data_IF_820835789651
#
_entry.id   IF_820835789651
#
_cell.length_a   1.000
_cell.length_b   1.000
_cell.length_c   1.000
_cell.angle_alpha   90.00
_cell.angle_beta   90.00
_cell.angle_gamma   90.00
#
_symmetry.space_group_name_H-M   'P 1'
#
loop_
_entity.id
_entity.type
_entity.pdbx_description
1 polymer ?
#
# COMPACT_ATOMS: atom_id res chain seq x y z
N UNK A 1 53.69 11.89 2.12
CA UNK A 1 52.88 10.67 1.28
C UNK A 1 51.93 9.77 2.52
N UNK A 2 52.76 9.23 4.02
CA UNK A 2 51.93 8.54 4.86
C UNK A 2 50.62 8.66 5.40
N UNK A 3 50.73 10.65 6.07
CA UNK A 3 49.66 11.93 5.97
C UNK A 3 48.17 11.67 5.46
N UNK A 4 48.50 11.73 3.96
CA UNK A 4 47.72 12.04 2.89
C UNK A 4 46.47 10.75 3.07
N UNK A 5 47.06 9.31 3.23
CA UNK A 5 46.60 8.14 3.18
C UNK A 5 45.80 8.27 4.46
N UNK A 6 45.92 8.38 5.46
CA UNK A 6 45.66 8.55 6.55
C UNK A 6 44.53 9.24 6.62
N UNK A 7 44.75 10.25 6.15
CA UNK A 7 43.31 11.09 5.79
C UNK A 7 42.50 10.90 4.81
N UNK A 8 42.84 10.36 3.60
CA UNK A 8 41.67 9.67 2.61
C UNK A 8 41.09 8.36 3.30
N UNK A 9 41.52 7.87 4.11
CA UNK A 9 40.81 6.52 4.92
C UNK A 9 40.24 7.36 5.98
N UNK A 10 40.07 7.85 6.63
CA UNK A 10 39.34 8.35 7.80
C UNK A 10 37.95 9.28 6.70
N UNK A 11 38.06 10.08 5.71
CA UNK A 11 37.01 10.70 5.05
C UNK A 11 36.46 9.51 4.44
N UNK A 12 37.03 8.65 3.88
CA UNK A 12 36.07 6.89 3.35
C UNK A 12 35.32 6.72 4.19
N UNK A 13 35.95 6.11 5.52
CA UNK A 13 34.98 5.70 6.32
C UNK A 13 34.14 6.43 7.09
N UNK A 14 34.31 7.93 7.03
CA UNK A 14 33.26 9.02 7.61
C UNK A 14 32.55 9.35 6.58
N UNK A 15 32.39 9.28 5.38
CA UNK A 15 31.25 8.96 4.18
C UNK A 15 30.91 8.01 3.89
N UNK A 16 31.66 6.59 4.03
CA UNK A 16 31.34 5.34 3.81
C UNK A 16 30.28 5.03 5.05
N UNK A 17 30.71 5.07 5.95
CA UNK A 17 29.93 4.37 6.99
C UNK A 17 28.30 5.03 6.86
N UNK A 18 28.08 6.14 6.59
CA UNK A 18 26.80 6.52 6.46
C UNK A 18 26.01 6.24 5.39
N UNK A 19 26.73 6.02 4.24
CA UNK A 19 26.03 5.22 3.03
C UNK A 19 25.61 4.22 3.35
N UNK A 20 26.47 3.36 3.97
CA UNK A 20 25.81 1.76 4.16
C UNK A 20 24.71 1.90 5.14
N UNK A 21 24.70 2.68 6.27
CA UNK A 21 23.61 3.01 7.33
C UNK A 21 22.24 3.41 6.48
N UNK A 22 22.12 3.89 5.52
CA UNK A 22 21.45 4.66 4.44
C UNK A 22 20.76 3.45 3.53
N UNK A 23 21.63 2.46 2.97
CA UNK A 23 21.52 1.70 2.80
C UNK A 23 20.49 0.48 3.13
N UNK A 24 21.31 0.37 4.34
CA UNK A 24 20.47 -0.73 5.24
C UNK A 24 19.00 -0.08 5.63
N UNK A 25 18.79 1.25 6.09
CA UNK A 25 17.48 1.86 6.29
C UNK A 25 16.81 1.36 5.21
N UNK A 26 17.19 1.38 4.00
CA UNK A 26 16.54 1.43 2.75
C UNK A 26 15.92 0.10 2.61
N UNK A 27 16.34 -0.72 2.25
CA UNK A 27 16.68 -2.52 3.09
C UNK A 27 15.87 -2.98 3.52
N UNK A 28 15.69 -2.58 5.28
CA UNK A 28 14.71 -2.83 6.32
C UNK A 28 13.45 -2.05 5.89
N UNK A 29 13.31 -0.70 5.60
CA UNK A 29 11.91 -0.56 4.92
C UNK A 29 11.24 -1.40 3.92
N UNK A 30 11.87 -1.98 2.92
CA UNK A 30 11.57 -2.42 1.85
C UNK A 30 10.44 -3.80 2.67
N UNK A 31 11.70 -4.12 2.89
CA UNK A 31 11.18 -5.71 3.85
C UNK A 31 9.95 -5.37 4.62
N UNK A 32 10.02 -4.11 5.51
CA UNK A 32 8.82 -4.22 6.30
C UNK A 32 7.36 -3.94 5.40
N UNK A 33 7.75 -2.74 4.23
CA UNK A 33 6.70 -2.52 3.35
C UNK A 33 6.50 -3.91 2.96
N UNK A 34 6.85 -4.90 2.25
CA UNK A 34 6.44 -6.15 1.76
C UNK A 34 5.75 -6.92 2.42
N UNK A 35 6.19 -7.27 3.68
CA UNK A 35 5.37 -8.25 5.00
C UNK A 35 4.17 -7.25 5.37
N UNK A 36 4.08 -6.41 5.14
CA UNK A 36 2.62 -5.74 5.57
C UNK A 36 2.13 -5.75 4.68
N UNK A 37 2.25 -5.94 3.06
CA UNK A 37 1.37 -5.78 1.57
C UNK A 37 1.14 -7.34 1.98
N UNK A 38 1.92 -8.18 2.17
CA UNK A 38 1.81 -9.54 2.37
C UNK A 38 0.81 -10.25 3.20
N UNK A 39 0.99 -9.53 4.92
CA UNK A 39 -0.15 -9.39 5.89
C UNK A 39 -1.38 -9.08 5.41
N UNK A 40 -1.86 -7.55 4.55
CA UNK A 40 -2.80 -7.14 4.07
C UNK A 40 -3.46 -8.28 3.19
N UNK A 41 -2.69 -8.99 2.06
CA UNK A 41 -3.19 -10.04 0.87
C UNK A 41 -3.55 -11.28 1.86
N UNK A 42 -2.71 -11.43 2.72
CA UNK A 42 -3.22 -13.17 3.28
C UNK A 42 -4.41 -12.92 4.33
N UNK A 43 -4.85 -11.79 4.59
CA UNK A 43 -6.47 -11.77 5.25
C UNK A 43 -7.35 -11.51 4.36
N UNK A 44 -6.82 -11.45 3.14
CA UNK A 44 -8.41 -11.81 2.58
C UNK A 44 -8.44 -13.79 2.19
N UNK A 45 -9.82 -13.67 1.93
CA UNK A 45 -10.14 -15.03 1.71
C UNK A 45 -11.02 -15.32 0.06
N UNK A 46 -10.69 -16.33 -0.36
CA UNK A 46 -11.30 -16.58 -1.94
C UNK A 46 -12.57 -16.73 -1.22
N UNK A 47 -13.82 -15.78 -1.81
CA UNK A 47 -15.45 -15.80 -1.71
C UNK A 47 -15.65 -15.64 -0.42
N UNK A 48 -14.63 -14.64 0.25
CA UNK A 48 -14.72 -13.66 1.01
C UNK A 48 -15.44 -12.17 0.46
N UNK A 49 -15.88 -11.69 1.33
CA UNK A 49 -16.09 -9.73 1.10
C UNK A 49 -14.92 -9.09 0.60
N UNK A 50 -14.84 -8.79 -0.44
CA UNK A 50 -13.70 -7.52 -1.22
C UNK A 50 -14.16 -6.19 -0.30
N UNK A 51 -15.23 -6.08 -0.02
CA UNK A 51 -15.20 -4.50 0.57
C UNK A 51 -15.19 -4.48 2.30
N UNK A 52 -14.38 -5.52 2.58
CA UNK A 52 -13.69 -5.31 4.20
C UNK A 52 -12.28 -5.43 3.91
N UNK A 53 -11.70 -4.10 4.00
CA UNK A 53 -10.56 -3.60 3.89
C UNK A 53 -9.61 -3.60 5.02
N UNK A 54 -8.94 -4.43 6.07
CA UNK A 54 -8.36 -4.46 6.43
C UNK A 54 -6.87 -3.86 5.84
N UNK A 55 -6.32 -2.86 7.17
CA UNK A 55 -5.70 -2.02 6.64
C UNK A 55 -4.28 -1.22 7.64
N UNK A 56 -3.03 -1.43 7.50
CA UNK A 56 -2.03 -0.91 8.93
C UNK A 56 -2.51 0.56 9.07
N UNK A 57 -2.87 0.97 10.71
CA UNK A 57 -2.90 2.37 11.00
C UNK A 57 -2.08 3.11 11.09
N UNK A 58 -0.87 2.79 10.70
CA UNK A 58 0.39 3.32 11.12
C UNK A 58 1.46 3.93 9.55
N UNK A 59 0.83 3.27 8.48
CA UNK A 59 0.68 3.59 7.12
C UNK A 59 -0.22 4.75 6.48
N UNK A 60 0.30 5.05 5.55
CA UNK A 60 -0.47 5.16 4.24
C UNK A 60 -0.89 4.33 3.49
N UNK A 61 -1.86 4.33 2.98
CA UNK A 61 -2.71 3.58 2.05
C UNK A 61 -3.53 4.49 0.32
N UNK A 62 -3.41 3.90 -0.54
CA UNK A 62 -4.30 4.23 -1.57
C UNK A 62 -5.13 2.64 -2.18
N UNK A 63 -6.70 3.05 -1.59
CA UNK A 63 -6.67 2.12 -1.97
C UNK A 63 -8.47 2.62 -3.28
N UNK A 64 -7.95 1.78 -4.91
CA UNK A 64 -9.19 2.36 -5.87
C UNK A 64 -9.41 1.19 -6.18
N UNK A 65 -10.96 1.34 -6.38
CA UNK A 65 -11.61 0.20 -7.21
C UNK A 65 -12.46 0.90 -8.61
N UNK A 66 -11.53 -0.23 -9.19
CA UNK A 66 -12.16 -0.22 -10.83
C UNK A 66 -12.49 -1.18 -11.45
N UNK A 67 -13.10 -1.01 -12.63
CA UNK A 67 -13.01 -1.80 -13.51
C UNK A 67 -12.19 -2.85 -15.00
N UNK A 68 -11.43 -3.62 -14.94
CA UNK A 68 -9.88 -4.03 -15.26
C UNK A 68 -10.30 -3.62 -17.08
N UNK A 69 -11.13 -3.51 -17.45
CA UNK A 69 -11.59 -3.44 -19.15
C UNK A 69 -11.87 -1.87 -19.65
N UNK A 70 -11.98 -0.96 -18.68
CA UNK A 70 -12.40 0.12 -18.83
C UNK A 70 -11.38 1.36 -17.95
N UNK A 71 -11.09 2.55 -17.90
CA UNK A 71 -10.76 3.55 -17.36
C UNK A 71 -11.95 4.11 -16.24
N UNK A 72 -12.63 3.17 -15.79
CA UNK A 72 -13.87 3.94 -14.95
C UNK A 72 -13.36 3.26 -13.66
N UNK A 73 -13.47 4.29 -12.66
CA UNK A 73 -12.90 3.90 -11.13
C UNK A 73 -14.70 4.43 -10.92
N UNK A 74 -14.95 3.41 -9.61
CA UNK A 74 -15.92 2.93 -8.63
C UNK A 74 -15.56 4.04 -7.48
N UNK A 75 -14.17 3.75 -6.96
CA UNK A 75 -13.94 4.45 -5.45
C UNK A 75 -12.62 4.64 -6.07
N UNK A 76 -12.04 5.87 -4.85
CA UNK A 76 -10.50 6.11 -4.83
C UNK A 76 -10.93 6.75 -2.92
N UNK A 77 -9.81 5.63 -2.36
CA UNK A 77 -9.74 5.81 -1.03
C UNK A 77 -8.18 5.94 -0.81
N UNK A 78 -8.01 7.48 0.20
CA UNK A 78 -6.91 7.69 0.35
C UNK A 78 -7.07 7.77 1.95
N UNK A 79 -5.93 7.09 2.94
CA UNK A 79 -5.56 6.63 4.09
C UNK A 79 -3.99 7.59 4.12
N UNK A 80 -3.83 7.79 5.41
CA UNK A 80 -2.68 8.49 6.13
C UNK A 80 -3.07 8.27 7.34
N UNK A 81 -2.20 7.44 8.08
CA UNK A 81 -1.72 7.05 9.49
C UNK A 81 -2.75 6.87 9.94
N UNK A 82 -4.18 5.33 9.68
CA UNK A 82 -5.08 5.57 10.10
C UNK A 82 -6.42 6.27 9.97
N UNK A 83 -6.11 7.08 9.29
CA UNK A 83 -7.27 8.30 8.86
C UNK A 83 -7.49 8.42 7.62
N UNK A 84 -9.16 8.41 7.45
CA UNK A 84 -9.52 8.72 5.77
C UNK A 84 -8.96 9.70 5.51
N UNK A 85 -8.66 10.28 4.41
CA UNK A 85 -8.24 12.01 3.93
C UNK A 85 -9.16 11.83 2.72
N UNK A 86 -9.05 11.25 2.02
CA UNK A 86 -10.45 11.14 0.94
C UNK A 86 -11.11 9.60 0.67
N UNK A 87 -12.08 10.13 0.39
CA UNK A 87 -12.67 8.51 -0.02
C UNK A 87 -13.81 9.46 -0.86
N UNK A 88 -14.03 8.80 -2.26
CA UNK A 88 -14.60 9.25 -3.50
C UNK A 88 -15.62 7.33 -3.43
N UNK A 89 -16.90 7.51 -3.55
CA UNK A 89 -17.54 6.84 -4.32
C UNK A 89 -18.50 7.06 -5.15
N UNK A 90 -18.50 6.69 -6.40
CA UNK A 90 -19.58 6.80 -7.50
C UNK A 90 -18.96 8.35 -7.88
N UNK A 91 -17.99 8.94 -8.30
CA UNK A 91 -18.11 10.43 -7.83
C UNK A 91 -18.37 11.04 -6.60
N UNK A 92 -18.80 10.69 -5.68
CA UNK A 92 -19.12 11.54 -4.42
C UNK A 92 -18.37 11.22 -3.30
N UNK A 93 -18.01 12.45 -2.52
CA UNK A 93 -17.41 12.68 -1.47
C UNK A 93 -18.27 11.38 -0.54
N UNK A 94 -17.49 10.53 0.35
CA UNK A 94 -18.25 9.80 1.17
C UNK A 94 -17.76 9.67 2.58
N UNK A 95 -18.44 10.02 3.87
CA UNK A 95 -17.61 9.89 4.89
C UNK A 95 -17.41 8.21 5.47
N UNK A 96 -16.04 7.95 5.42
CA UNK A 96 -15.79 6.57 5.96
C UNK A 96 -14.97 6.92 6.66
N UNK A 97 -15.36 6.01 7.75
CA UNK A 97 -14.62 5.41 9.12
C UNK A 97 -13.73 4.67 8.96
N UNK A 98 -11.95 4.60 10.16
CA UNK A 98 -11.79 4.07 10.16
C UNK A 98 -11.53 3.31 11.53
N UNK A 99 -11.75 1.90 11.82
CA UNK A 99 -11.35 1.07 12.41
C UNK A 99 -10.90 -0.93 11.98
N UNK A 100 -9.25 -0.86 12.38
CA UNK A 100 -8.74 -1.40 12.17
C UNK A 100 -8.45 -2.04 10.49
N UNK A 101 -9.34 -1.27 10.04
CA UNK A 101 -9.76 -1.06 8.08
C UNK A 101 -10.67 -0.39 7.86
N UNK A 102 -11.51 -0.33 6.28
CA UNK A 102 -12.19 0.13 6.20
C UNK A 102 -13.52 -0.89 6.00
N UNK A 103 -14.70 -0.69 6.57
CA UNK A 103 -15.71 -1.50 5.71
C UNK A 103 -16.99 -0.60 4.94
N UNK A 104 -16.83 -1.00 3.57
CA UNK A 104 -17.75 -0.54 2.53
C UNK A 104 -18.80 -1.27 2.18
N UNK A 105 -19.17 -1.87 3.21
CA UNK A 105 -20.36 -3.23 2.67
C UNK A 105 -21.80 -2.24 2.61
N UNK A 106 -21.73 -0.92 3.72
CA UNK A 106 -22.59 -0.27 3.02
C UNK A 106 -22.98 0.65 1.59
N UNK A 107 -21.73 0.77 0.82
CA UNK A 107 -21.37 0.89 -0.62
C UNK A 107 -21.56 -0.17 -1.71
N UNK A 108 -21.61 -1.30 -1.22
CA UNK A 108 -21.93 -2.36 -2.56
C UNK A 108 -22.78 -2.37 -3.52
N UNK A 109 -23.87 -1.88 -3.52
CA UNK A 109 -24.49 -1.34 -4.63
C UNK A 109 -23.76 -0.64 -6.10
N UNK A 110 -23.27 0.77 -5.36
CA UNK A 110 -22.59 2.09 -6.03
C UNK A 110 -20.90 0.89 -6.19
N UNK A 111 -20.45 -0.06 -6.17
CA UNK A 111 -19.06 -0.86 -6.25
C UNK A 111 -19.46 -2.12 -6.91
N UNK A 112 -20.26 -2.29 -7.77
CA UNK A 112 -20.82 -3.42 -8.37
C UNK A 112 -20.78 -3.14 -9.82
N UNK A 113 -20.20 -1.76 -10.35
CA UNK A 113 -20.09 -1.91 -11.61
C UNK A 113 -18.46 -2.04 -12.59
N UNK A 114 -17.97 -2.38 -10.72
CA UNK A 114 -16.66 -2.61 -10.80
C UNK A 114 -16.15 -4.00 -10.65
N UNK A 115 -15.08 -3.97 -10.78
CA UNK A 115 -14.39 -6.09 -10.74
C UNK A 115 -13.59 -6.10 -10.04
N UNK A 116 -12.53 -5.04 -9.68
CA UNK A 116 -11.26 -5.15 -9.39
C UNK A 116 -10.83 -4.09 -8.37
N UNK A 117 -10.42 -4.44 -6.76
CA UNK A 117 -9.35 -3.50 -5.99
C UNK A 117 -8.29 -3.77 -6.54
N UNK A 118 -7.55 -2.69 -6.41
CA UNK A 118 -5.91 -1.92 -6.18
C UNK A 118 -5.35 -1.28 -5.69
N UNK A 119 -4.62 -2.10 -4.38
CA UNK A 119 -4.64 -1.82 -2.51
C UNK A 119 -2.73 -1.30 -2.82
N UNK A 120 -2.62 -0.13 -2.44
CA UNK A 120 -1.45 0.00 -2.33
C UNK A 120 -0.97 0.72 -0.78
N UNK A 121 -0.15 0.11 -0.42
CA UNK A 121 0.94 0.55 1.02
C UNK A 121 2.04 1.51 0.64
N UNK A 122 2.03 2.63 0.91
CA UNK A 122 3.60 3.36 1.07
C UNK A 122 4.48 3.01 2.19
N UNK A 123 5.84 3.44 1.66
CA UNK A 123 6.87 3.51 2.91
C UNK A 123 6.57 4.29 3.94
N UNK A 124 7.18 4.23 5.35
CA UNK A 124 7.07 5.38 5.69
C UNK A 124 7.98 6.61 5.53
N UNK A 125 9.12 6.25 4.98
CA UNK A 125 10.58 6.64 3.98
C UNK A 125 10.97 6.40 2.74
N UNK A 126 10.20 8.02 1.59
CA UNK A 126 10.91 7.60 0.86
C UNK A 126 9.23 7.25 -0.37
N UNK A 127 9.70 6.69 -1.65
CA UNK A 127 8.70 6.74 -2.47
C UNK A 127 8.18 5.11 -2.58
N UNK A 128 8.77 4.42 -2.19
CA UNK A 128 8.88 2.90 -2.15
C UNK A 128 7.25 2.73 -1.79
N UNK A 129 6.76 1.91 -2.42
CA UNK A 129 4.95 1.65 -2.67
C UNK A 129 5.05 0.10 -2.68
N UNK A 130 4.24 -0.68 -2.12
CA UNK A 130 3.76 -2.15 -2.44
C UNK A 130 2.31 -2.09 -2.53
N UNK A 131 2.16 -3.40 -2.76
CA UNK A 131 0.78 -3.41 -3.32
C UNK A 131 0.08 -4.69 -3.84
N UNK A 132 -0.96 -4.71 -3.57
CA UNK A 132 -1.30 -6.22 -4.60
C UNK A 132 -2.91 -5.53 -5.11
N UNK A 133 -3.64 -6.68 -6.30
CA UNK A 133 -4.79 -6.70 -6.64
C UNK A 133 -6.02 -7.45 -6.05
N UNK A 134 -7.00 -7.20 -5.64
CA UNK A 134 -8.20 -8.16 -5.38
C UNK A 134 -8.96 -8.52 -6.59
N UNK A 135 -9.64 -9.26 -7.19
CA UNK A 135 -10.17 -9.54 -8.29
C UNK A 135 -11.92 -10.26 -7.37
N UNK A 136 -12.95 -9.37 -7.93
CA UNK A 136 -14.49 -9.64 -7.33
C UNK A 136 -15.22 -9.83 -8.43
N UNK A 137 -16.31 -10.68 -7.88
CA UNK A 137 -17.32 -11.02 -8.72
C UNK A 137 -18.67 -10.55 -7.97
N UNK A 138 -19.73 -9.52 -7.97
CA UNK A 138 -20.42 -9.52 -6.95
C UNK A 138 -19.93 -8.63 -5.54
N UNK A 139 -20.16 -9.53 -4.56
CA UNK A 139 -19.78 -9.22 -3.21
C UNK A 139 -19.06 -10.40 -2.75
N UNK A 140 -18.11 -11.00 -3.80
CA UNK A 140 -17.23 -11.76 -3.30
C UNK A 140 -16.16 -11.59 -4.44
N UNK A 141 -14.62 -12.23 -3.32
CA UNK A 141 -13.19 -12.51 -4.28
C UNK A 141 -12.97 -13.40 -4.91
N UNK A 142 -12.79 -13.42 -6.41
CA UNK A 142 -12.68 -14.66 -7.13
C UNK A 142 -11.03 -14.48 -6.91
N UNK A 143 -10.23 -13.63 -6.92
CA UNK A 143 -8.78 -13.95 -7.37
C UNK A 143 -7.85 -13.35 -6.32
N UNK A 144 -6.70 -13.38 -5.75
CA UNK A 144 -5.80 -12.36 -5.16
C UNK A 144 -4.41 -12.11 -5.79
N UNK A 145 -4.45 -11.03 -6.60
CA UNK A 145 -3.07 -11.05 -6.94
C UNK A 145 -1.86 -11.07 -6.13
N UNK A 146 -1.07 -11.56 -6.88
CA UNK A 146 0.77 -11.51 -6.03
C UNK A 146 0.95 -10.29 -5.11
N UNK A 147 1.39 -9.91 -4.28
CA UNK A 147 2.05 -9.12 -3.56
C UNK A 147 3.23 -8.68 -4.35
N UNK A 148 3.16 -7.15 -4.53
CA UNK A 148 4.58 -6.29 -5.15
C UNK A 148 5.44 -5.31 -4.17
N UNK A 149 6.19 -5.07 -4.96
CA UNK A 149 7.30 -3.88 -4.61
C UNK A 149 7.00 -3.05 -5.59
N UNK A 150 7.13 -1.78 -5.75
CA UNK A 150 7.65 -1.00 -6.74
C UNK A 150 7.74 0.60 -6.80
N UNK A 151 8.55 1.81 -7.42
CA UNK A 151 8.81 2.78 -6.58
C UNK A 151 8.10 3.90 -7.47
#
# INVERSE_FOLDING_TARGET
>A
MRLLIKFLKWIGLLLGLPLLVLVGLMLWEARQLERAVEQVAASFTLGGSPFILPLPADRSAMVSISKRDSRQTCADLAIRNGVVRSAQIAGQAVPVAFDRGLDLTAQTEALQPCDRIDMALMANWGYLKGGFTLEYAGSRVTQIGEPRLWD
#
